data_IF_349691085293
#
_entry.id   IF_349691085293
#
_cell.length_a   1.000
_cell.length_b   1.000
_cell.length_c   1.000
_cell.angle_alpha   90.00
_cell.angle_beta   90.00
_cell.angle_gamma   90.00
#
_symmetry.space_group_name_H-M   'P 1'
#
loop_
_entity.id
_entity.type
_entity.pdbx_description
1 polymer ?
#
# COMPACT_ATOMS: atom_id res chain seq x y z
N UNK A 1 -37.17 -13.91 -51.94
CA UNK A 1 -37.70 -13.92 -50.94
C UNK A 1 -36.82 -15.01 -49.53
N UNK A 2 -36.23 -13.97 -48.58
CA UNK A 2 -35.10 -14.23 -47.77
C UNK A 2 -35.28 -14.69 -46.57
N UNK A 3 -35.10 -16.02 -45.78
CA UNK A 3 -35.47 -16.71 -45.08
C UNK A 3 -34.39 -16.66 -44.00
N UNK A 4 -34.61 -15.66 -43.21
CA UNK A 4 -33.60 -15.29 -42.37
C UNK A 4 -35.01 -16.02 -40.76
N UNK A 5 -34.53 -17.13 -40.56
CA UNK A 5 -35.30 -18.20 -39.30
C UNK A 5 -34.43 -17.71 -38.13
N UNK A 6 -34.87 -16.16 -37.28
CA UNK A 6 -34.07 -15.23 -36.42
C UNK A 6 -33.92 -16.21 -35.26
N UNK A 7 -33.54 -17.29 -34.93
CA UNK A 7 -32.98 -18.19 -33.98
C UNK A 7 -31.87 -18.18 -33.55
N UNK A 8 -31.25 -17.02 -32.32
CA UNK A 8 -30.28 -17.19 -31.94
C UNK A 8 -30.01 -18.26 -31.16
N UNK A 9 -28.84 -19.27 -31.43
CA UNK A 9 -28.86 -20.08 -30.05
C UNK A 9 -28.70 -19.70 -29.00
N UNK A 10 -29.95 -20.16 -28.34
CA UNK A 10 -29.63 -19.64 -26.53
C UNK A 10 -28.07 -20.56 -26.45
N UNK A 11 -27.15 -20.00 -26.26
CA UNK A 11 -25.82 -20.37 -25.71
C UNK A 11 -26.07 -19.37 -24.45
N UNK A 12 -26.28 -19.92 -23.47
CA UNK A 12 -26.59 -19.13 -22.03
C UNK A 12 -25.15 -18.26 -22.32
N UNK A 13 -24.93 -17.38 -22.29
CA UNK A 13 -23.69 -16.33 -22.23
C UNK A 13 -23.17 -16.63 -20.46
N UNK A 14 -21.70 -17.52 -20.91
CA UNK A 14 -20.93 -17.05 -19.84
C UNK A 14 -21.06 -15.39 -18.97
N UNK A 15 -21.39 -15.93 -17.62
CA UNK A 15 -21.42 -15.05 -16.94
C UNK A 15 -20.12 -14.13 -17.06
N UNK A 16 -19.59 -13.16 -17.26
CA UNK A 16 -18.71 -12.37 -18.35
C UNK A 16 -18.27 -11.73 -16.48
N UNK A 17 -17.12 -12.35 -16.43
CA UNK A 17 -16.21 -12.28 -15.42
C UNK A 17 -16.54 -10.29 -14.52
N UNK A 18 -16.58 -9.55 -15.45
CA UNK A 18 -16.49 -8.53 -15.30
C UNK A 18 -17.34 -7.97 -14.82
N UNK A 19 -18.60 -8.55 -14.83
CA UNK A 19 -20.07 -8.05 -14.16
C UNK A 19 -19.84 -7.94 -12.56
N UNK A 20 -18.68 -8.83 -11.82
CA UNK A 20 -18.40 -8.48 -10.60
C UNK A 20 -16.71 -7.88 -10.31
N UNK A 21 -16.71 -7.10 -11.28
CA UNK A 21 -15.31 -6.53 -11.10
C UNK A 21 -16.09 -4.90 -9.90
N UNK A 22 -15.44 -4.94 -9.05
CA UNK A 22 -15.23 -4.02 -8.02
C UNK A 22 -15.03 -2.66 -8.56
N UNK A 23 -14.26 -2.31 -9.56
CA UNK A 23 -13.99 -1.00 -10.27
C UNK A 23 -15.21 -0.71 -11.09
N UNK A 24 -16.17 -0.92 -11.28
CA UNK A 24 -17.59 -0.55 -11.75
C UNK A 24 -18.55 0.94 -11.35
N UNK A 25 -17.94 0.57 -9.47
CA UNK A 25 -18.28 1.85 -8.52
C UNK A 25 -17.38 2.62 -8.78
N UNK A 26 -16.75 2.64 -9.42
CA UNK A 26 -15.75 3.72 -9.50
C UNK A 26 -15.26 4.58 -10.28
N UNK A 27 -15.10 6.08 -10.17
CA UNK A 27 -14.37 6.69 -11.86
C UNK A 27 -13.57 6.09 -12.00
N UNK A 28 -13.68 6.03 -13.76
CA UNK A 28 -12.66 5.49 -14.62
C UNK A 28 -11.22 6.04 -14.70
N UNK A 29 -11.74 7.28 -14.45
CA UNK A 29 -10.08 8.79 -14.96
C UNK A 29 -9.00 7.62 -14.00
N UNK A 30 -9.57 7.50 -12.77
CA UNK A 30 -8.44 6.81 -11.77
C UNK A 30 -7.83 5.89 -12.15
N UNK A 31 -8.00 5.07 -13.13
CA UNK A 31 -7.30 3.51 -13.39
C UNK A 31 -6.11 4.28 -14.43
N UNK A 32 -6.09 5.67 -15.50
CA UNK A 32 -5.56 5.69 -16.42
C UNK A 32 -4.25 6.98 -15.85
N UNK A 33 -4.87 7.68 -14.38
CA UNK A 33 -3.94 8.91 -14.23
C UNK A 33 -2.10 8.32 -13.55
N UNK A 34 -1.34 8.81 -13.62
CA UNK A 34 -0.27 8.42 -12.66
C UNK A 34 -0.34 8.94 -11.08
N UNK A 35 -1.12 10.06 -11.19
CA UNK A 35 -1.33 10.78 -9.93
C UNK A 35 -2.35 9.66 -8.82
N UNK A 36 -3.06 8.72 -9.50
CA UNK A 36 -4.29 7.98 -8.37
C UNK A 36 -3.84 6.47 -8.83
N UNK A 37 -2.30 6.21 -9.33
CA UNK A 37 -2.37 5.01 -9.48
C UNK A 37 -2.43 3.93 -8.31
N UNK A 38 -2.34 4.58 -6.89
CA UNK A 38 -1.91 3.61 -5.98
C UNK A 38 -3.95 4.18 -5.18
N UNK A 39 -4.38 4.16 -5.61
CA UNK A 39 -5.63 4.24 -5.29
C UNK A 39 -6.76 3.71 -6.36
N UNK A 40 -5.86 2.90 -7.88
CA UNK A 40 -6.37 2.47 -8.57
C UNK A 40 -6.21 1.02 -8.23
N UNK A 41 -4.71 0.47 -7.83
CA UNK A 41 -4.17 -0.35 -7.13
C UNK A 41 -4.93 -1.15 -6.04
N UNK A 42 -5.57 0.34 -4.99
CA UNK A 42 -6.43 -0.04 -4.17
C UNK A 42 -7.57 -0.78 -4.12
N UNK A 43 -8.50 -0.08 -5.28
CA UNK A 43 -9.40 -0.73 -5.76
C UNK A 43 -9.38 -2.52 -5.75
N UNK A 44 -8.36 -2.36 -7.18
CA UNK A 44 -8.14 -3.80 -7.48
C UNK A 44 -7.61 -4.86 -6.66
N UNK A 45 -6.46 -4.77 -5.20
CA UNK A 45 -6.78 -5.10 -4.65
C UNK A 45 -7.74 -5.93 -3.65
N UNK A 46 -8.49 -5.21 -3.69
CA UNK A 46 -10.07 -5.94 -2.76
C UNK A 46 -10.63 -6.49 -3.75
N UNK A 47 -11.02 -6.55 -5.11
CA UNK A 47 -11.37 -7.18 -5.87
C UNK A 47 -11.20 -8.32 -6.42
N UNK A 48 -12.59 -9.31 -6.05
CA UNK A 48 -13.05 -10.62 -6.59
C UNK A 48 -12.22 -11.04 -7.76
N UNK A 49 -12.21 -10.54 -8.42
CA UNK A 49 -11.68 -10.70 -10.09
C UNK A 49 -10.80 -10.50 -10.43
N UNK A 50 -9.46 -10.15 -9.86
CA UNK A 50 -8.58 -9.49 -10.01
C UNK A 50 -7.63 -10.59 -10.50
N UNK A 51 -7.36 -11.37 -10.52
CA UNK A 51 -6.54 -12.59 -11.63
C UNK A 51 -7.11 -12.76 -12.36
N UNK A 52 -8.73 -12.81 -12.60
CA UNK A 52 -9.57 -12.56 -14.20
C UNK A 52 -8.58 -11.48 -14.98
N UNK A 53 -9.06 -10.47 -14.13
CA UNK A 53 -8.70 -8.95 -15.06
C UNK A 53 -7.08 -9.39 -15.31
N UNK A 54 -6.55 -9.47 -14.45
CA UNK A 54 -4.43 -9.72 -14.75
C UNK A 54 -4.53 -10.66 -15.86
N UNK A 55 -4.98 -11.86 -16.05
CA UNK A 55 -5.01 -12.47 -17.28
C UNK A 55 -5.12 -11.65 -18.46
N UNK A 56 -6.43 -11.46 -18.52
CA UNK A 56 -7.05 -10.81 -19.24
C UNK A 56 -6.38 -9.25 -19.96
N UNK A 57 -5.67 -8.52 -18.99
CA UNK A 57 -4.56 -7.57 -19.62
C UNK A 57 -3.54 -8.05 -20.04
N UNK A 58 -2.86 -9.51 -19.79
CA UNK A 58 -1.88 -9.87 -19.89
C UNK A 58 -1.87 -10.59 -21.44
N UNK A 59 -2.91 -11.59 -21.78
CA UNK A 59 -3.68 -11.92 -22.90
C UNK A 59 -3.53 -10.90 -24.21
N UNK A 60 -4.28 -9.81 -23.77
CA UNK A 60 -4.59 -9.14 -25.09
C UNK A 60 -3.69 -8.18 -24.79
N UNK A 61 -2.39 -8.03 -24.46
CA UNK A 61 -1.28 -6.88 -24.16
C UNK A 61 -1.78 -5.61 -23.79
N UNK A 62 -2.45 -5.56 -22.81
CA UNK A 62 -3.07 -4.25 -22.52
C UNK A 62 -2.36 -3.31 -22.14
N UNK A 63 -1.65 -2.14 -23.10
CA UNK A 63 -0.50 -1.26 -22.50
C UNK A 63 -0.59 -0.42 -21.44
N UNK A 64 -1.91 0.47 -21.14
CA UNK A 64 -2.27 1.56 -20.60
C UNK A 64 -2.92 0.79 -19.55
N UNK A 65 -3.09 2.18 -18.19
CA UNK A 65 -3.56 1.86 -16.82
C UNK A 65 -3.84 0.73 -16.15
N UNK A 66 -3.99 0.81 -14.88
CA UNK A 66 -3.89 -0.42 -13.79
C UNK A 66 -5.02 -1.25 -14.48
N UNK A 67 -4.45 -2.75 -14.68
CA UNK A 67 -5.37 -3.40 -14.43
C UNK A 67 -4.89 -4.92 -13.32
N UNK A 68 -5.49 -5.26 -12.87
CA UNK A 68 -5.65 -6.61 -12.29
C UNK A 68 -4.58 -6.24 -11.01
N UNK A 69 -4.75 -4.99 -10.24
CA UNK A 69 -4.16 -4.37 -9.77
C UNK A 69 -2.56 -4.12 -9.61
N UNK A 70 -2.07 -3.88 -11.29
CA UNK A 70 -0.49 -3.86 -11.73
C UNK A 70 -0.79 -2.50 -12.58
N UNK A 71 0.35 -1.54 -12.81
CA UNK A 71 0.85 -0.44 -13.92
C UNK A 71 1.32 -1.04 -14.85
N UNK A 72 1.55 -0.37 -15.94
CA UNK A 72 1.99 -0.93 -17.01
C UNK A 72 3.67 -1.55 -16.99
N UNK A 73 4.56 -0.45 -16.41
CA UNK A 73 5.46 -0.76 -16.30
C UNK A 73 5.60 -2.45 -15.15
N UNK A 74 5.04 -2.84 -14.61
CA UNK A 74 4.61 -3.63 -13.90
C UNK A 74 4.71 -4.45 -14.74
N UNK A 75 3.29 -4.79 -15.11
CA UNK A 75 3.21 -5.81 -16.20
C UNK A 75 4.49 -6.21 -17.53
N UNK A 76 4.48 -5.07 -17.89
CA UNK A 76 5.82 -5.24 -18.74
C UNK A 76 6.89 -5.62 -18.06
N UNK A 77 7.25 -5.71 -16.88
CA UNK A 77 8.10 -6.54 -15.93
C UNK A 77 7.75 -7.80 -15.61
N UNK A 78 6.69 -8.40 -15.79
CA UNK A 78 6.02 -9.52 -15.67
C UNK A 78 6.33 -10.29 -16.88
N UNK A 79 6.14 -9.55 -17.82
CA UNK A 79 6.47 -10.25 -19.26
C UNK A 79 7.58 -10.68 -19.72
N UNK A 80 8.65 -9.63 -19.31
CA UNK A 80 10.17 -10.08 -19.36
C UNK A 80 10.39 -11.13 -18.15
N UNK A 81 9.90 -10.96 -17.36
CA UNK A 81 10.36 -12.17 -16.75
C UNK A 81 9.50 -13.54 -16.97
N UNK A 82 8.30 -13.75 -17.14
CA UNK A 82 8.02 -14.42 -17.99
C UNK A 82 9.16 -15.49 -18.98
N UNK A 83 8.90 -14.65 -20.23
CA UNK A 83 10.08 -15.10 -21.26
C UNK A 83 11.30 -15.83 -20.62
N UNK A 84 11.78 -14.85 -19.52
CA UNK A 84 13.33 -15.61 -18.96
C UNK A 84 13.22 -17.00 -18.37
N UNK A 85 11.64 -16.84 -17.66
CA UNK A 85 11.72 -18.39 -17.18
C UNK A 85 10.80 -19.53 -17.61
N UNK A 86 10.37 -19.08 -18.45
CA UNK A 86 9.52 -19.42 -19.75
C UNK A 86 8.00 -20.31 -18.64
N UNK A 87 7.70 -19.21 -18.36
CA UNK A 87 6.09 -19.48 -17.26
C UNK A 87 5.40 -19.16 -18.50
N UNK A 88 3.98 -19.58 -17.68
CA UNK A 88 2.50 -19.91 -18.17
C UNK A 88 2.19 -18.32 -17.67
N UNK A 89 0.61 -17.85 -18.17
CA UNK A 89 0.45 -16.64 -17.87
C UNK A 89 -0.54 -17.56 -16.52
N UNK A 90 -0.77 -18.67 -15.97
CA UNK A 90 -1.12 -19.02 -15.41
C UNK A 90 -0.44 -19.17 -13.38
N UNK A 91 0.52 -18.98 -14.04
CA UNK A 91 2.26 -19.13 -13.40
C UNK A 91 2.25 -17.63 -13.05
N UNK A 92 2.63 -17.03 -13.66
CA UNK A 92 2.49 -15.58 -13.59
C UNK A 92 1.62 -14.59 -13.04
N UNK A 93 0.06 -15.33 -13.37
CA UNK A 93 -0.85 -14.39 -12.69
C UNK A 93 -0.67 -14.97 -10.97
N UNK A 94 -0.21 -16.07 -10.82
CA UNK A 94 0.16 -16.55 -9.54
C UNK A 94 1.34 -15.51 -8.84
N UNK A 95 2.56 -15.31 -9.15
CA UNK A 95 3.72 -14.92 -8.76
C UNK A 95 3.35 -13.02 -8.95
N UNK A 96 1.94 -12.74 -9.59
CA UNK A 96 1.73 -11.29 -9.60
C UNK A 96 1.16 -11.07 -8.09
N UNK A 97 0.53 -11.85 -7.66
CA UNK A 97 0.05 -11.74 -6.21
C UNK A 97 1.04 -11.15 -5.30
N UNK A 98 2.43 -11.24 -5.52
CA UNK A 98 3.40 -10.51 -4.65
C UNK A 98 3.71 -8.90 -5.53
N UNK A 99 3.71 -8.88 -6.90
CA UNK A 99 3.48 -7.76 -7.42
C UNK A 99 2.74 -6.83 -7.07
N UNK A 100 1.72 -7.16 -6.40
CA UNK A 100 0.37 -6.53 -6.20
C UNK A 100 0.36 -5.81 -4.43
N UNK A 101 1.31 -6.55 -3.73
CA UNK A 101 1.66 -6.36 -3.35
C UNK A 101 2.13 -5.07 -2.93
N UNK A 102 1.88 -3.70 -1.70
CA UNK A 102 2.24 -2.48 -1.77
C UNK A 102 3.59 -2.64 -1.68
N UNK A 103 4.53 -2.15 -2.34
CA UNK A 103 6.38 -2.33 -2.44
C UNK A 103 6.51 -1.05 -1.42
N UNK A 104 5.78 0.06 -1.58
CA UNK A 104 6.46 1.30 -0.16
C UNK A 104 5.57 0.95 1.08
N UNK A 105 6.31 1.46 2.38
CA UNK A 105 5.43 1.59 2.88
C UNK A 105 4.57 3.27 3.14
N UNK A 106 2.71 2.76 3.11
CA UNK A 106 1.84 3.54 2.20
C UNK A 106 1.58 4.55 3.16
N UNK A 107 1.86 4.51 4.94
CA UNK A 107 2.21 5.37 5.51
C UNK A 107 3.02 5.51 6.78
N UNK A 108 3.76 6.53 7.14
CA UNK A 108 4.29 6.34 8.55
C UNK A 108 4.08 5.51 9.93
N UNK A 109 2.33 5.38 9.80
CA UNK A 109 1.55 4.18 10.76
C UNK A 109 2.68 3.09 10.55
N UNK A 110 2.21 2.55 8.69
CA UNK A 110 2.58 1.33 8.78
C UNK A 110 3.86 1.07 9.10
N UNK A 111 5.15 2.27 8.59
CA UNK A 111 6.62 1.95 8.55
C UNK A 111 6.66 1.31 10.28
N UNK A 112 5.94 2.17 11.13
CA UNK A 112 5.85 1.79 12.55
C UNK A 112 5.19 0.41 12.85
N UNK A 113 4.15 0.09 12.29
CA UNK A 113 4.12 -1.21 12.92
C UNK A 113 4.75 -2.04 12.44
N UNK A 114 5.36 -2.65 10.62
CA UNK A 114 6.22 -3.46 10.50
C UNK A 114 7.66 -3.42 11.30
N UNK A 115 8.10 -2.21 11.56
CA UNK A 115 9.55 -2.13 12.67
C UNK A 115 9.40 -1.76 14.23
N UNK A 116 8.22 -2.15 14.68
CA UNK A 116 8.09 -2.33 15.79
C UNK A 116 7.64 -3.63 16.77
N UNK A 117 8.30 -3.43 17.90
CA UNK A 117 7.44 -5.03 18.66
C UNK A 117 7.54 -4.61 20.26
N UNK A 118 6.86 -5.42 20.28
CA UNK A 118 6.76 -5.13 21.94
C UNK A 118 8.06 -5.55 22.89
N UNK A 119 8.21 -4.68 23.89
CA UNK A 119 9.71 -4.84 25.08
C UNK A 119 9.08 -5.00 26.32
N UNK A 120 10.07 -5.75 27.23
CA UNK A 120 9.79 -5.85 28.42
C UNK A 120 8.91 -4.58 29.15
N UNK A 121 7.50 -5.01 29.74
CA UNK A 121 6.22 -3.88 29.74
C UNK A 121 5.79 -3.06 29.09
N UNK A 122 5.55 -1.93 29.41
CA UNK A 122 4.88 -1.01 28.27
C UNK A 122 5.73 -0.22 27.54
N UNK A 123 6.42 -1.13 26.54
CA UNK A 123 7.38 -0.57 25.89
C UNK A 123 7.53 -0.92 24.33
N UNK A 124 7.70 0.21 23.92
CA UNK A 124 8.32 -0.88 21.88
C UNK A 124 9.51 -0.09 21.67
N UNK A 125 10.04 -1.45 21.25
CA UNK A 125 11.26 -1.30 20.49
C UNK A 125 11.62 -1.08 18.67
N UNK A 126 12.33 -0.59 18.16
CA UNK A 126 12.20 -0.05 16.80
C UNK A 126 13.19 -1.57 16.41
N UNK A 127 12.72 -2.17 15.79
CA UNK A 127 13.94 -3.74 14.57
C UNK A 127 14.18 -3.31 13.63
N UNK A 128 13.75 -1.77 12.61
CA UNK A 128 13.97 -1.44 11.67
C UNK A 128 15.42 -0.39 11.41
N UNK A 129 15.31 0.06 10.18
CA UNK A 129 16.82 0.33 10.19
C UNK A 129 16.66 2.54 11.21
N UNK A 130 17.84 2.61 11.10
CA UNK A 130 18.33 3.56 12.34
C UNK A 130 17.61 4.92 11.35
N UNK A 131 17.24 4.72 10.56
CA UNK A 131 17.22 6.24 9.42
C UNK A 131 15.86 5.24 8.03
N UNK A 132 14.96 5.82 8.58
CA UNK A 132 13.51 5.04 7.85
C UNK A 132 13.45 6.33 6.86
N UNK A 133 13.03 5.81 5.39
CA UNK A 133 12.73 6.79 4.53
C UNK A 133 11.01 6.28 3.99
N UNK A 134 10.95 7.66 3.84
CA UNK A 134 9.67 8.11 3.37
C UNK A 134 8.98 9.35 2.73
N UNK A 135 8.29 8.65 1.32
CA UNK A 135 8.08 10.14 0.46
C UNK A 135 9.12 10.69 0.37
N UNK A 136 10.36 10.67 0.20
CA UNK A 136 11.49 11.05 -0.28
C UNK A 136 12.19 11.86 0.48
N UNK A 137 11.58 11.78 2.30
CA UNK A 137 11.93 12.32 3.49
C UNK A 137 12.85 10.81 4.41
N UNK A 138 13.85 11.47 4.89
CA UNK A 138 14.15 10.41 5.85
C UNK A 138 14.12 11.33 7.65
N UNK A 139 13.59 9.72 8.13
CA UNK A 139 13.21 9.94 9.72
C UNK A 139 13.66 9.13 10.44
N UNK A 140 13.93 9.47 11.90
CA UNK A 140 13.99 8.35 13.02
C UNK A 140 13.35 8.03 13.50
N UNK A 141 13.57 6.65 14.13
CA UNK A 141 12.52 5.54 15.21
C UNK A 141 11.80 6.88 15.56
N UNK A 142 12.12 7.77 16.54
CA UNK A 142 11.22 8.81 17.73
C UNK A 142 10.55 9.76 16.67
N UNK A 143 11.35 10.04 15.98
CA UNK A 143 10.38 10.63 14.33
C UNK A 143 8.98 9.70 14.03
N UNK A 144 9.45 9.02 13.40
CA UNK A 144 8.18 7.94 12.95
C UNK A 144 6.98 8.11 13.82
N UNK A 145 7.79 7.62 15.35
CA UNK A 145 6.60 7.04 16.63
C UNK A 145 6.16 8.58 16.62
N UNK A 146 6.62 9.21 17.24
CA UNK A 146 5.92 11.10 17.62
C UNK A 146 4.65 11.27 16.13
N UNK A 147 5.37 11.13 15.14
CA UNK A 147 4.30 11.61 14.08
C UNK A 147 3.20 10.39 13.90
N UNK A 148 3.79 9.74 14.06
CA UNK A 148 1.75 8.35 13.88
C UNK A 148 1.25 8.93 14.87
N UNK A 149 1.93 9.00 16.55
CA UNK A 149 0.98 9.52 18.08
C UNK A 149 0.76 10.57 17.70
N UNK A 150 0.42 11.61 17.24
CA UNK A 150 0.67 13.38 17.15
C UNK A 150 -0.05 13.43 15.86
N UNK A 151 -0.06 13.38 15.26
CA UNK A 151 -0.33 13.54 13.47
C UNK A 151 0.45 14.97 13.28
N UNK A 152 1.40 15.06 13.73
CA UNK A 152 2.08 16.72 13.42
C UNK A 152 4.15 16.06 13.96
N UNK A 153 4.50 17.23 12.69
CA UNK A 153 5.97 17.29 13.15
C UNK A 153 6.23 17.85 14.57
N UNK A 154 7.53 17.18 15.24
CA UNK A 154 7.89 17.43 16.12
C UNK A 154 8.59 19.16 15.96
N UNK A 155 8.42 19.63 17.50
CA UNK A 155 9.21 20.80 17.59
C UNK A 155 10.34 20.51 18.44
N UNK A 156 11.48 21.06 17.81
CA UNK A 156 12.68 20.80 18.46
C UNK A 156 13.11 19.14 18.72
N UNK A 157 13.65 18.38 19.51
CA UNK A 157 14.62 17.66 20.06
C UNK A 157 12.95 16.20 20.70
N UNK A 158 13.24 15.47 19.88
CA UNK A 158 12.54 14.42 20.87
C UNK A 158 13.16 13.27 21.56
N UNK A 159 12.18 12.96 22.47
CA UNK A 159 13.09 12.29 23.91
C UNK A 159 11.85 11.41 24.71
N UNK A 160 12.57 10.27 24.55
CA UNK A 160 11.52 9.63 25.90
C UNK A 160 11.49 10.04 26.93
N UNK A 161 10.43 10.00 27.52
CA UNK A 161 9.59 10.19 28.49
C UNK A 161 9.81 9.48 29.81
N UNK A 162 9.61 7.92 29.00
CA UNK A 162 9.54 6.61 30.29
C UNK A 162 10.61 6.00 31.14
N UNK A 163 12.22 6.75 31.05
CA UNK A 163 13.25 6.54 31.05
C UNK A 163 13.79 5.45 30.42
N UNK A 164 13.38 4.63 29.37
CA UNK A 164 13.24 3.63 28.65
C UNK A 164 14.30 4.49 27.34
N UNK A 165 15.76 4.54 27.23
CA UNK A 165 16.17 5.98 26.15
C UNK A 165 15.67 4.79 24.35
N UNK A 166 16.04 4.05 24.36
CA UNK A 166 15.36 3.16 23.26
C UNK A 166 13.73 3.02 22.33
N UNK A 167 13.55 3.50 24.05
CA UNK A 167 11.95 2.93 23.58
C UNK A 167 11.04 4.06 22.64
N UNK A 168 10.62 3.17 21.51
CA UNK A 168 9.63 4.47 20.74
C UNK A 168 8.55 4.45 20.87
N UNK A 169 7.50 3.76 21.75
CA UNK A 169 6.15 4.04 21.99
C UNK A 169 5.64 5.36 21.89
N UNK A 170 4.15 5.69 21.04
CA UNK A 170 4.35 7.55 20.76
C UNK A 170 4.24 8.22 22.41
N UNK A 171 3.26 7.25 23.39
CA UNK A 171 2.67 8.14 24.24
C UNK A 171 3.79 8.33 25.38
N UNK A 172 4.95 7.76 25.15
CA UNK A 172 6.11 7.85 26.03
C UNK A 172 7.48 9.00 24.95
N UNK A 173 6.62 9.28 24.13
CA UNK A 173 8.05 10.30 23.22
C UNK A 173 7.33 11.70 23.10
N UNK A 174 8.02 12.56 23.45
CA UNK A 174 7.65 13.79 23.82
C UNK A 174 8.47 14.93 23.05
N UNK A 175 8.09 15.86 22.44
CA UNK A 175 8.74 16.86 21.61
C UNK A 175 9.42 18.20 22.91
N UNK A 176 10.03 19.22 22.05
CA UNK A 176 10.39 20.25 23.38
C UNK A 176 9.55 20.82 24.01
N UNK A 177 8.53 21.25 23.00
CA UNK A 177 7.29 22.00 23.37
C UNK A 177 6.66 21.20 24.43
N UNK A 178 6.54 20.19 24.08
CA UNK A 178 5.24 19.29 25.10
C UNK A 178 6.50 19.09 26.65
N UNK A 179 7.65 18.97 26.78
CA UNK A 179 8.27 18.57 28.16
C UNK A 179 8.85 20.03 28.40
N UNK A 180 8.12 21.21 27.77
CA UNK A 180 8.17 22.80 28.87
C UNK A 180 7.48 22.48 29.34
N UNK A 181 5.73 22.24 28.67
CA UNK A 181 5.11 21.64 29.55
C UNK A 181 4.48 21.07 30.48
N UNK A 182 5.27 20.17 30.70
CA UNK A 182 5.41 19.04 31.97
C UNK A 182 6.49 19.39 32.71
N UNK A 183 7.02 20.47 33.11
CA UNK A 183 7.95 20.75 34.20
C UNK A 183 6.70 21.74 34.85
N UNK A 184 6.32 21.68 36.04
CA UNK A 184 5.73 22.66 37.28
C UNK A 184 6.88 23.57 37.53
N UNK A 185 6.52 25.08 37.13
CA UNK A 185 7.09 26.50 37.59
C UNK A 185 7.47 26.00 38.97
N UNK A 186 8.83 25.76 39.15
CA UNK A 186 9.81 25.86 40.41
C UNK A 186 9.95 27.44 40.53
N UNK A 187 8.65 27.70 41.02
CA UNK A 187 8.83 29.48 41.23
C UNK A 187 9.93 29.57 42.35
N UNK A 188 10.68 30.69 42.11
CA UNK A 188 11.64 31.46 42.52
C UNK A 188 10.76 31.73 43.61
N UNK A 189 11.73 31.24 45.10
CA UNK A 189 11.49 32.02 46.48
C UNK A 189 12.76 31.87 47.23
#
# INVERSE_FOLDING_TARGET
MSNYTGSVPDTARKTDWRTRAACQDVDPEIFFSALSEETAKAVCRSCPVVEQCLQFALDEDIQFGVYGGLNEDERRSLRRQAVRRQLTTEELTERSRYARQPKEPRTLAWLFEINTIAAFGDHLTWTGPNKAKFQGRTYTPKQVAFLVGRGRPATGILRSTCGTPECVRPEHIADTAERHSMTPEVDAA
#
